data_IF_347489733520
#
_entry.id   IF_347489733520
#
_cell.length_a   1.000
_cell.length_b   1.000
_cell.length_c   1.000
_cell.angle_alpha   90.00
_cell.angle_beta   90.00
_cell.angle_gamma   90.00
#
_symmetry.space_group_name_H-M   'P 1'
#
loop_
_entity.id
_entity.type
_entity.pdbx_description
1 polymer ?
#
# COMPACT_ATOMS: atom_id res chain seq x y z
N UNK A 1 -5.56 4.02 3.19
CA UNK A 1 -7.13 4.54 4.80
C UNK A 1 -6.17 3.07 5.25
N UNK A 2 -6.88 2.08 5.19
CA UNK A 2 -6.87 1.13 5.96
C UNK A 2 -4.85 0.56 6.60
N UNK A 3 -4.48 0.88 5.72
CA UNK A 3 -2.78 0.83 6.16
C UNK A 3 -2.21 1.67 6.78
N UNK A 4 -2.95 2.53 7.36
CA UNK A 4 -2.86 3.77 8.64
C UNK A 4 -3.57 3.22 9.98
N UNK A 5 -3.86 2.22 10.04
CA UNK A 5 -4.73 1.80 11.25
C UNK A 5 -4.56 0.66 12.25
N UNK A 6 -4.61 0.29 12.71
CA UNK A 6 -4.28 -1.05 13.70
C UNK A 6 -4.69 -2.35 13.10
N UNK A 7 -5.82 -2.14 11.79
CA UNK A 7 -6.48 -2.75 11.28
C UNK A 7 -5.58 -3.86 10.66
N UNK A 8 -5.98 -5.26 10.57
CA UNK A 8 -4.89 -6.06 9.43
C UNK A 8 -5.88 -6.78 8.01
N UNK A 9 -4.56 -6.71 7.26
CA UNK A 9 -5.26 -6.42 5.36
C UNK A 9 -4.99 -8.47 5.47
N UNK A 10 -6.21 -8.98 5.60
CA UNK A 10 -6.34 -10.28 5.54
C UNK A 10 -6.37 -10.60 3.78
N UNK A 11 -6.45 -9.85 3.06
CA UNK A 11 -6.26 -10.31 1.50
C UNK A 11 -6.14 -8.70 0.89
N UNK A 12 -5.49 -8.51 0.30
CA UNK A 12 -5.28 -7.85 -1.31
C UNK A 12 -4.76 -8.19 -2.22
N UNK A 13 -5.07 -7.75 -3.15
CA UNK A 13 -4.52 -7.59 -4.52
C UNK A 13 -4.04 -6.68 -5.46
N UNK A 14 -2.48 -6.82 -5.87
CA UNK A 14 -2.12 -5.42 -6.41
C UNK A 14 -2.52 -5.64 -7.44
N UNK A 15 -2.33 -4.35 -8.64
CA UNK A 15 -1.31 -4.72 -9.94
C UNK A 15 -0.85 -5.76 -10.37
N UNK A 16 -0.75 -6.58 -11.74
CA UNK A 16 -0.44 -7.71 -12.15
C UNK A 16 0.80 -7.18 -12.79
N UNK A 17 0.10 -5.91 -13.98
CA UNK A 17 0.72 -4.94 -14.75
C UNK A 17 0.53 -3.93 -14.94
N UNK A 18 0.79 -3.30 -14.98
CA UNK A 18 1.30 -1.48 -15.24
C UNK A 18 2.03 -0.64 -16.57
N UNK A 19 0.71 -0.68 -17.05
CA UNK A 19 0.77 -0.33 -18.48
C UNK A 19 1.36 1.24 -18.55
N UNK A 20 1.31 2.38 -17.79
CA UNK A 20 1.27 3.72 -17.35
C UNK A 20 1.86 3.77 -16.14
N UNK A 21 3.11 4.91 -15.79
CA UNK A 21 3.40 5.13 -14.49
C UNK A 21 2.74 5.83 -13.84
N UNK A 22 2.46 5.57 -12.69
CA UNK A 22 1.53 6.29 -11.51
C UNK A 22 1.86 7.87 -11.59
N UNK A 23 0.26 8.23 -11.27
CA UNK A 23 0.46 9.83 -11.47
C UNK A 23 1.12 10.54 -9.97
N UNK A 24 1.67 11.83 -10.03
CA UNK A 24 2.22 12.06 -9.41
C UNK A 24 1.54 12.12 -7.49
N UNK A 25 1.87 11.25 -6.65
CA UNK A 25 1.40 10.99 -5.49
C UNK A 25 2.57 11.35 -4.17
N UNK A 26 2.05 11.65 -2.79
CA UNK A 26 2.84 11.04 -2.09
C UNK A 26 2.43 9.48 -1.46
N UNK A 27 1.81 8.91 -2.23
CA UNK A 27 1.56 7.71 -2.18
C UNK A 27 2.50 6.72 -2.07
N UNK A 28 2.31 5.29 -0.73
CA UNK A 28 3.74 4.81 -0.97
C UNK A 28 3.89 3.79 -2.64
N UNK A 29 4.64 3.34 -3.64
CA UNK A 29 4.42 2.13 -4.58
C UNK A 29 3.85 0.97 -4.13
N UNK A 30 2.50 0.58 -4.80
CA UNK A 30 1.91 -0.33 -4.41
C UNK A 30 0.65 -0.53 -3.36
N UNK A 31 0.58 0.59 -2.86
CA UNK A 31 -0.26 0.31 -2.02
C UNK A 31 -1.88 0.44 -2.30
N UNK A 32 -2.05 0.32 -3.31
CA UNK A 32 -3.28 -0.11 -4.49
C UNK A 32 -3.55 -1.02 -4.07
N UNK A 33 -5.03 -1.18 -4.61
CA UNK A 33 -5.46 -2.58 -4.37
C UNK A 33 -6.94 -3.10 -5.37
N UNK A 34 -6.30 -3.90 -6.25
CA UNK A 34 -7.37 -4.35 -7.55
C UNK A 34 -8.45 -5.13 -6.72
N UNK A 35 -9.96 -5.03 -7.17
CA UNK A 35 -10.99 -6.30 -6.52
C UNK A 35 -11.62 -6.20 -7.88
N UNK A 36 -12.05 -7.34 -8.32
CA UNK A 36 -12.61 -7.81 -9.20
C UNK A 36 -14.38 -8.94 -8.68
N UNK A 37 -15.49 -8.10 -8.70
CA UNK A 37 -16.55 -8.86 -8.58
C UNK A 37 -16.58 -10.58 -8.33
N UNK A 38 -16.82 -11.14 -7.33
CA UNK A 38 -16.98 -12.45 -6.79
C UNK A 38 -15.34 -13.36 -7.18
N UNK A 39 -14.33 -12.49 -7.48
CA UNK A 39 -13.47 -13.08 -7.59
C UNK A 39 -11.72 -12.68 -7.12
N UNK A 40 -12.10 -11.42 -7.03
CA UNK A 40 -10.49 -10.86 -5.82
C UNK A 40 -11.40 -9.90 -4.90
N UNK A 41 -11.22 -9.80 -3.97
CA UNK A 41 -11.44 -8.67 -2.48
C UNK A 41 -10.52 -8.16 -2.01
N UNK A 42 -10.54 -7.03 -1.09
CA UNK A 42 -9.83 -5.81 -0.23
C UNK A 42 -10.26 -6.60 0.88
N UNK A 43 -10.08 -7.49 1.87
CA UNK A 43 -10.51 -8.12 3.10
C UNK A 43 -9.29 -7.36 4.19
N UNK A 44 -10.29 -6.67 4.88
CA UNK A 44 -9.91 -6.30 6.29
C UNK A 44 -10.37 -6.85 7.36
N UNK A 45 -9.50 -7.56 8.54
CA UNK A 45 -9.65 -7.75 9.82
C UNK A 45 -9.60 -6.76 10.45
N UNK A 46 -10.78 -6.63 11.45
CA UNK A 46 -10.18 -5.72 12.85
C UNK A 46 -10.27 -7.06 14.27
N UNK A 47 -9.51 -6.79 14.71
CA UNK A 47 -8.56 -7.28 15.48
C UNK A 47 -8.49 -6.92 16.68
N UNK A 48 -9.13 -5.75 17.46
CA UNK A 48 -9.06 -4.87 18.55
C UNK A 48 -10.29 -4.69 18.94
N UNK A 49 -10.24 -4.04 20.28
CA UNK A 49 -11.40 -3.46 20.80
C UNK A 49 -11.43 -2.10 20.76
N UNK A 50 -11.34 -1.45 19.42
CA UNK A 50 -11.94 -0.57 18.78
C UNK A 50 -12.97 -0.59 17.66
N UNK A 51 -13.73 0.07 17.83
CA UNK A 51 -14.85 0.36 16.97
C UNK A 51 -14.75 1.69 15.75
N UNK A 52 -14.25 0.85 14.36
CA UNK A 52 -13.85 1.54 13.19
C UNK A 52 -15.26 2.16 11.82
N UNK A 53 -15.43 3.08 11.41
CA UNK A 53 -16.49 3.14 10.73
C UNK A 53 -15.53 3.72 9.14
N UNK A 54 -16.39 3.23 8.49
CA UNK A 54 -15.67 4.13 7.16
C UNK A 54 -16.46 4.87 6.39
N UNK A 55 -16.31 5.84 6.17
CA UNK A 55 -17.00 7.25 5.86
C UNK A 55 -16.53 7.29 3.99
N UNK A 56 -17.41 7.69 3.41
CA UNK A 56 -17.07 7.81 1.74
C UNK A 56 -18.05 9.01 1.49
N UNK A 57 -17.33 10.53 1.47
CA UNK A 57 -17.96 11.27 0.72
C UNK A 57 -17.70 11.40 -0.82
N UNK A 58 -18.36 11.90 -1.67
CA UNK A 58 -18.06 12.75 -2.89
C UNK A 58 -18.04 14.05 -3.12
N UNK A 59 -17.46 14.99 -3.95
CA UNK A 59 -17.91 16.05 -4.04
C UNK A 59 -17.29 15.93 -5.59
N UNK A 60 -17.82 17.17 -6.53
CA UNK A 60 -17.65 17.46 -7.83
C UNK A 60 -16.32 16.55 -8.60
N UNK A 61 -15.25 17.06 -7.43
CA UNK A 61 -13.79 16.40 -8.13
C UNK A 61 -13.67 15.24 -7.45
N UNK A 62 -13.63 14.75 -6.54
CA UNK A 62 -12.96 14.09 -5.66
C UNK A 62 -13.81 12.63 -4.91
N UNK A 63 -13.57 11.84 -4.44
CA UNK A 63 -13.75 10.80 -3.80
C UNK A 63 -12.90 10.32 -2.13
N UNK A 64 -13.88 10.57 -1.23
CA UNK A 64 -12.75 11.25 0.04
C UNK A 64 -13.65 10.31 0.56
N UNK A 65 -12.41 9.47 1.32
CA UNK A 65 -12.50 7.85 2.19
C UNK A 65 -11.80 8.64 3.25
N UNK A 66 -12.62 8.37 4.49
CA UNK A 66 -12.27 8.09 5.61
C UNK A 66 -12.29 7.05 6.72
N UNK A 67 -11.50 6.65 7.59
CA UNK A 67 -11.60 5.67 8.55
C UNK A 67 -11.53 6.29 9.88
N UNK A 68 -12.62 5.98 10.62
CA UNK A 68 -12.91 6.91 11.96
C UNK A 68 -12.80 5.31 12.97
N UNK A 69 -12.27 5.98 14.22
CA UNK A 69 -12.33 5.30 15.09
C UNK A 69 -13.01 5.58 16.05
N UNK A 70 -13.68 5.28 17.61
CA UNK A 70 -14.23 6.09 18.78
C UNK A 70 -13.10 5.93 19.91
N UNK A 71 -11.67 5.50 19.72
CA UNK A 71 -10.56 6.09 20.68
C UNK A 71 -9.65 6.38 20.07
N UNK A 72 -9.19 6.86 20.44
CA UNK A 72 -7.67 7.38 20.47
C UNK A 72 -6.58 6.67 21.03
N UNK A 73 -5.74 6.25 20.56
CA UNK A 73 -4.70 4.88 21.15
C UNK A 73 -3.66 5.42 21.29
N UNK A 74 -3.50 6.85 21.26
CA UNK A 74 -1.62 7.03 21.21
C UNK A 74 -0.60 7.14 20.06
N UNK A 75 -1.46 6.91 18.88
CA UNK A 75 -0.68 6.25 18.11
C UNK A 75 -0.93 6.57 16.28
N UNK A 76 -0.30 6.81 15.70
CA UNK A 76 -0.35 7.04 14.26
C UNK A 76 0.49 6.22 13.59
N UNK A 77 -0.21 5.39 12.47
CA UNK A 77 0.27 4.68 11.56
C UNK A 77 0.70 5.02 10.16
N UNK A 78 1.96 5.12 9.67
CA UNK A 78 3.01 5.53 8.36
C UNK A 78 3.12 4.44 7.77
N UNK A 79 2.98 4.51 6.42
CA UNK A 79 3.24 3.72 5.50
C UNK A 79 4.54 4.24 4.82
N UNK A 80 5.52 2.89 4.50
CA UNK A 80 6.76 3.33 3.84
C UNK A 80 7.26 2.22 2.82
N UNK A 81 7.60 1.98 1.83
CA UNK A 81 8.56 1.54 1.42
C UNK A 81 9.91 1.42 1.69
N UNK A 82 10.31 0.17 1.51
CA UNK A 82 11.83 -0.58 1.34
C UNK A 82 12.59 0.17 -0.19
N UNK A 83 13.98 -0.49 -0.22
CA UNK A 83 14.05 -0.11 -1.60
C UNK A 83 13.28 -0.82 -2.78
N UNK A 84 12.48 -0.24 -3.86
CA UNK A 84 12.44 -0.87 -5.11
C UNK A 84 13.57 -1.75 -5.74
N UNK A 85 13.06 -2.50 -6.09
CA UNK A 85 13.90 -3.36 -7.10
C UNK A 85 13.22 -3.51 -8.23
N UNK A 86 14.28 -3.36 -9.47
CA UNK A 86 13.61 -3.26 -11.20
C UNK A 86 14.38 -4.60 -11.33
N UNK A 87 13.92 -5.55 -12.24
CA UNK A 87 14.24 -6.83 -12.47
C UNK A 87 13.94 -7.88 -13.80
N UNK A 88 14.55 -8.10 -15.11
CA UNK A 88 14.11 -8.73 -15.69
C UNK A 88 14.20 -10.27 -15.43
N UNK A 89 13.02 -11.38 -16.04
CA UNK A 89 12.47 -12.41 -16.31
C UNK A 89 12.31 -12.30 -17.22
N UNK A 90 12.37 -13.58 -18.03
CA UNK A 90 11.36 -13.98 -19.64
C UNK A 90 11.34 -12.69 -20.14
N UNK A 91 12.61 -12.28 -20.62
CA UNK A 91 11.90 -11.11 -21.52
C UNK A 91 11.28 -9.65 -20.85
N UNK A 92 10.36 -10.04 -19.53
CA UNK A 92 9.62 -9.07 -18.94
C UNK A 92 10.70 -8.34 -17.57
N UNK A 93 10.22 -6.80 -17.15
CA UNK A 93 10.56 -6.25 -16.65
C UNK A 93 9.20 -6.33 -15.30
N UNK A 94 9.98 -6.74 -14.05
CA UNK A 94 9.09 -6.43 -13.03
C UNK A 94 9.80 -5.19 -11.66
N UNK A 95 8.97 -5.03 -10.98
CA UNK A 95 9.11 -4.33 -9.93
C UNK A 95 8.83 -4.82 -8.52
N UNK A 96 9.63 -4.91 -7.65
CA UNK A 96 9.27 -5.27 -6.25
C UNK A 96 9.72 -4.22 -5.69
N UNK A 97 8.88 -4.11 -4.71
CA UNK A 97 8.93 -3.59 -3.37
C UNK A 97 8.28 -3.72 -2.07
N UNK A 98 9.34 -3.23 -1.33
CA UNK A 98 8.56 -3.81 -0.01
C UNK A 98 7.76 -2.89 0.73
N UNK A 99 6.63 -2.89 1.23
CA UNK A 99 5.60 -2.25 2.05
C UNK A 99 5.30 -2.82 2.99
N UNK A 100 6.00 -1.20 3.98
CA UNK A 100 5.95 -1.32 5.61
C UNK A 100 5.46 -0.97 6.31
N UNK A 101 4.56 -0.81 7.76
CA UNK A 101 3.92 0.15 8.44
C UNK A 101 4.80 0.45 9.35
N UNK A 102 4.80 1.43 9.99
CA UNK A 102 5.54 1.91 11.57
C UNK A 102 4.05 2.51 11.77
N UNK A 103 4.78 2.36 13.22
CA UNK A 103 3.82 2.66 14.31
C UNK A 103 4.38 3.63 15.07
N UNK A 104 4.01 4.96 15.08
CA UNK A 104 4.64 6.52 15.79
C UNK A 104 3.46 6.45 17.29
N UNK A 105 4.53 6.93 18.59
CA UNK A 105 3.80 7.23 19.57
C UNK A 105 3.38 8.95 18.85
N UNK A 106 2.23 9.10 19.03
CA UNK A 106 1.71 10.48 19.16
C UNK A 106 2.55 11.32 20.12
N UNK A 107 2.78 10.93 21.48
CA UNK A 107 3.33 11.91 22.31
C UNK A 107 4.70 12.58 21.97
N UNK A 108 5.61 11.31 21.43
CA UNK A 108 6.91 12.09 21.29
C UNK A 108 7.21 11.90 19.75
N UNK A 109 6.47 10.94 19.22
CA UNK A 109 6.83 11.24 17.77
C UNK A 109 8.04 9.76 17.16
N UNK A 110 7.96 9.26 18.83
CA UNK A 110 8.94 7.60 18.10
C UNK A 110 8.41 6.29 17.76
N UNK A 111 9.36 6.23 16.16
CA UNK A 111 8.89 4.85 15.74
C UNK A 111 9.08 3.65 17.07
N UNK A 112 8.01 2.86 17.50
CA UNK A 112 7.91 2.22 18.47
C UNK A 112 7.99 0.58 17.98
N UNK A 113 7.27 0.13 16.40
CA UNK A 113 7.44 -0.70 15.70
C UNK A 113 7.46 -0.52 14.21
N UNK A 114 8.14 -1.13 13.68
CA UNK A 114 7.66 -1.79 12.10
C UNK A 114 7.63 -2.83 11.65
N UNK A 115 6.76 -3.42 10.81
CA UNK A 115 6.28 -4.81 10.38
C UNK A 115 6.46 -3.94 8.58
N UNK A 116 6.96 -5.31 7.78
CA UNK A 116 6.34 -5.76 6.75
C UNK A 116 4.95 -5.76 6.86
N UNK A 117 4.51 -5.26 5.64
CA UNK A 117 2.55 -5.75 5.69
C UNK A 117 2.80 -6.90 4.32
N UNK A 118 3.09 -6.53 3.30
CA UNK A 118 3.54 -7.51 2.10
C UNK A 118 4.70 -6.66 1.11
N UNK A 119 4.98 -7.74 0.27
CA UNK A 119 5.94 -7.20 -0.81
C UNK A 119 5.11 -7.35 -1.65
N UNK A 120 5.21 -5.80 -2.70
CA UNK A 120 4.30 -6.04 -4.12
C UNK A 120 4.92 -6.10 -4.83
N UNK A 121 4.41 -6.97 -5.90
CA UNK A 121 4.94 -7.43 -7.20
C UNK A 121 4.54 -6.75 -8.40
N UNK A 122 4.67 -5.92 -9.46
CA UNK A 122 4.07 -6.08 -10.04
C UNK A 122 5.06 -6.15 -11.98
N UNK A 123 4.38 -6.79 -12.97
CA UNK A 123 5.30 -6.04 -14.27
C UNK A 123 4.79 -4.89 -14.64
N UNK A 124 5.89 -4.25 -15.43
CA UNK A 124 6.58 -3.15 -15.63
C UNK A 124 5.85 -3.45 -17.27
N UNK A 125 4.55 -2.64 -17.88
CA UNK A 125 4.34 -2.69 -18.87
C UNK A 125 4.47 -1.17 -19.84
N UNK A 126 5.44 -0.21 -19.58
CA UNK A 126 6.22 0.94 -20.06
C UNK A 126 7.61 1.34 -19.80
N UNK A 127 8.07 2.16 -20.86
CA UNK A 127 9.54 2.22 -20.65
C UNK A 127 10.16 2.67 -19.36
N UNK A 128 10.52 2.05 -19.01
CA UNK A 128 11.48 2.79 -17.48
C UNK A 128 12.42 3.77 -17.81
N UNK A 129 12.53 4.89 -17.16
CA UNK A 129 13.10 5.88 -17.05
C UNK A 129 14.72 5.75 -17.71
N UNK A 130 15.90 6.64 -18.26
CA UNK A 130 16.87 6.11 -18.90
C UNK A 130 18.20 5.85 -17.05
N UNK A 131 18.66 4.97 -16.97
CA UNK A 131 19.67 4.77 -16.42
C UNK A 131 18.84 4.21 -14.80
N UNK A 132 17.39 3.82 -14.98
CA UNK A 132 17.26 2.74 -14.25
C UNK A 132 17.52 1.11 -13.90
N UNK A 133 18.22 1.23 -12.61
CA UNK A 133 18.99 -0.43 -12.21
C UNK A 133 18.01 -1.64 -12.88
N UNK A 134 18.25 -1.89 -13.46
CA UNK A 134 17.38 -3.16 -13.68
C UNK A 134 18.63 -4.61 -13.99
N UNK A 135 18.37 -5.54 -12.34
CA UNK A 135 18.86 -6.54 -12.47
C UNK A 135 18.64 -7.61 -13.41
N UNK A 136 19.33 -8.96 -13.75
CA UNK A 136 19.34 -9.75 -14.38
C UNK A 136 18.77 -10.96 -13.28
N UNK A 137 17.62 -11.55 -13.48
CA UNK A 137 16.59 -12.43 -12.30
C UNK A 137 17.07 -13.99 -13.39
N UNK A 138 17.43 -14.82 -13.17
CA UNK A 138 17.45 -15.92 -13.76
C UNK A 138 16.07 -17.23 -14.12
#
# INVERSE_FOLDING_TARGET
MFLHTPLTIVERHGHGIKDFPEPPSDAPMGVDATVSEGWLDLKVKNETEMSFQISIALDKDHIIGRLLTDRDNGQFYEVVNGEPMYYRKDDRVYEEVDVKQRTILTATGDCTFEKLLYRNKCEIGYPLPDGTDIAQKG
#
